data_IF_555300889140
#
_entry.id   IF_555300889140
#
_cell.length_a   1.000
_cell.length_b   1.000
_cell.length_c   1.000
_cell.angle_alpha   90.00
_cell.angle_beta   90.00
_cell.angle_gamma   90.00
#
_symmetry.space_group_name_H-M   'P 1'
#
loop_
_entity.id
_entity.type
_entity.pdbx_description
1 polymer ?
#
# COMPACT_ATOMS: atom_id res chain seq x y z
N UNK A 1 0.17 -7.60 8.94
CA UNK A 1 -0.06 -8.81 9.41
C UNK A 1 0.94 -9.00 11.10
N UNK A 2 0.26 -10.00 11.56
CA UNK A 2 0.63 -9.52 13.04
C UNK A 2 1.79 -10.01 13.63
N UNK A 3 2.67 -10.58 12.80
CA UNK A 3 4.47 -10.79 12.67
C UNK A 3 4.93 -10.23 12.23
N UNK A 4 4.56 -9.34 10.78
CA UNK A 4 5.68 -9.04 9.78
C UNK A 4 5.19 -7.31 9.62
N UNK A 5 6.01 -6.75 9.65
CA UNK A 5 5.77 -5.09 8.98
C UNK A 5 5.43 -4.89 7.26
N UNK A 6 4.40 -4.42 7.24
CA UNK A 6 4.00 -4.51 5.62
C UNK A 6 5.05 -3.34 4.68
N UNK A 7 5.64 -2.49 5.90
CA UNK A 7 7.22 -1.62 5.30
C UNK A 7 8.10 -2.40 4.88
N UNK A 8 8.31 -3.77 5.41
CA UNK A 8 9.85 -3.79 5.35
C UNK A 8 9.43 -5.28 4.49
N UNK A 9 8.12 -5.91 4.51
CA UNK A 9 7.90 -7.00 3.17
C UNK A 9 8.03 -6.05 2.08
N UNK A 10 7.24 -4.68 1.79
CA UNK A 10 7.27 -4.14 0.29
C UNK A 10 8.77 -3.27 0.37
N UNK A 11 9.74 -3.34 1.38
CA UNK A 11 10.74 -3.30 0.70
C UNK A 11 11.65 -4.54 0.08
N UNK A 12 11.57 -5.56 0.33
CA UNK A 12 11.97 -6.70 -0.05
C UNK A 12 11.13 -7.35 -1.27
N UNK A 13 9.80 -7.01 -1.37
CA UNK A 13 8.96 -7.60 -2.49
C UNK A 13 9.27 -6.75 -3.57
N UNK A 14 9.27 -5.17 -3.72
CA UNK A 14 9.74 -4.42 -4.62
C UNK A 14 10.57 -4.61 -5.73
N UNK A 15 11.82 -4.92 -5.27
CA UNK A 15 12.81 -5.43 -6.14
C UNK A 15 12.80 -6.54 -6.93
N UNK A 16 11.74 -7.55 -6.57
CA UNK A 16 11.80 -8.75 -7.53
C UNK A 16 10.10 -8.68 -7.91
N UNK A 17 9.47 -7.31 -8.18
CA UNK A 17 8.29 -7.39 -8.52
C UNK A 17 7.70 -6.25 -9.08
N UNK A 18 8.79 -5.37 -10.56
CA UNK A 18 8.53 -4.58 -10.68
C UNK A 18 7.41 -3.69 -11.15
N UNK A 19 6.55 -5.42 -12.07
CA UNK A 19 5.79 -5.03 -12.58
C UNK A 19 4.38 -5.49 -11.90
N UNK A 20 4.33 -5.69 -10.74
CA UNK A 20 3.87 -5.82 -9.89
C UNK A 20 2.87 -4.56 -9.63
N UNK A 21 1.43 -3.80 -9.54
CA UNK A 21 1.15 -2.87 -9.08
C UNK A 21 0.60 -3.09 -7.02
N UNK A 22 1.08 -2.42 -6.70
CA UNK A 22 1.20 -2.95 -5.06
C UNK A 22 0.34 -1.53 -4.25
N UNK A 23 -0.87 -1.70 -3.49
CA UNK A 23 -1.80 -1.01 -2.77
C UNK A 23 -1.24 -1.32 -1.35
N UNK A 24 -0.73 -0.23 -0.46
CA UNK A 24 -0.68 -0.09 0.77
C UNK A 24 -1.85 0.02 1.79
N UNK A 25 -2.27 -1.10 2.53
CA UNK A 25 -3.43 -0.63 3.46
C UNK A 25 -2.60 -0.34 4.85
N UNK A 26 -3.36 0.84 5.46
CA UNK A 26 -2.38 1.23 6.53
C UNK A 26 -3.32 1.35 7.49
N UNK A 27 -2.36 0.69 9.04
CA UNK A 27 -3.06 0.64 10.08
C UNK A 27 -3.15 2.13 10.89
N UNK A 28 -4.44 2.01 11.23
CA UNK A 28 -5.37 3.07 12.42
C UNK A 28 -4.11 2.78 13.85
N UNK A 29 -3.17 3.86 13.47
CA UNK A 29 -2.04 4.21 14.67
C UNK A 29 -0.82 4.55 14.05
N UNK A 30 -0.71 4.14 13.10
CA UNK A 30 1.08 3.87 12.15
C UNK A 30 0.67 5.81 11.90
N UNK A 31 2.05 6.31 12.42
CA UNK A 31 2.91 7.43 12.54
C UNK A 31 2.26 8.33 10.69
N UNK A 32 1.97 9.76 11.14
CA UNK A 32 1.72 9.98 9.93
C UNK A 32 2.79 9.60 8.41
N UNK A 33 3.89 9.30 8.67
CA UNK A 33 4.71 9.74 7.27
C UNK A 33 4.77 7.84 6.97
N UNK A 34 3.88 6.86 7.45
CA UNK A 34 3.84 5.39 7.02
C UNK A 34 3.43 5.64 5.57
N UNK A 35 2.44 6.42 5.28
CA UNK A 35 1.67 6.25 3.98
C UNK A 35 3.24 6.94 2.93
N UNK A 36 3.64 7.92 3.14
CA UNK A 36 4.57 8.54 2.49
C UNK A 36 6.27 7.41 2.55
N UNK A 37 6.24 6.74 3.20
CA UNK A 37 7.29 5.46 3.11
C UNK A 37 7.10 4.51 2.11
N UNK A 38 5.47 4.00 2.73
CA UNK A 38 5.07 3.56 1.04
C UNK A 38 5.42 3.52 -0.06
N UNK A 39 4.99 4.86 -0.33
CA UNK A 39 4.44 5.41 -1.10
C UNK A 39 6.22 5.85 -2.33
N UNK A 40 7.19 5.96 -0.97
CA UNK A 40 8.51 6.02 -1.50
C UNK A 40 9.59 4.50 -1.46
N UNK A 41 8.77 3.84 -1.23
CA UNK A 41 9.19 2.45 -1.52
C UNK A 41 8.78 1.70 -2.54
N UNK A 42 7.87 2.47 -3.14
CA UNK A 42 7.54 1.53 -4.74
C UNK A 42 5.81 1.60 -4.90
N UNK A 43 4.83 1.97 -3.40
CA UNK A 43 3.29 1.31 -3.32
C UNK A 43 2.75 2.27 -4.45
N UNK A 44 2.02 1.81 -5.24
CA UNK A 44 1.26 2.49 -6.16
C UNK A 44 -0.06 3.45 -5.57
N UNK A 45 -0.65 3.12 -4.41
CA UNK A 45 -1.26 3.78 -3.77
C UNK A 45 -1.26 3.34 -2.52
N UNK A 46 -1.98 3.95 -1.50
CA UNK A 46 -2.28 3.71 0.02
C UNK A 46 -3.40 4.39 0.67
N UNK A 47 -4.16 3.41 1.52
CA UNK A 47 -5.32 3.15 1.69
C UNK A 47 -5.64 3.40 3.27
N UNK A 48 -5.69 4.46 3.86
CA UNK A 48 -5.81 4.59 5.10
C UNK A 48 -6.95 2.90 5.81
N UNK A 49 -7.01 3.29 7.23
CA UNK A 49 -8.09 2.54 8.10
C UNK A 49 -8.60 3.33 8.77
N UNK A 50 -10.28 3.27 8.64
CA UNK A 50 -10.55 2.17 8.58
C UNK A 50 -11.08 2.34 6.67
N UNK A 51 -10.99 0.79 6.66
CA UNK A 51 -10.55 0.67 4.72
C UNK A 51 -12.51 1.27 4.73
N UNK A 52 -12.71 2.01 4.01
CA UNK A 52 -13.44 2.10 2.89
C UNK A 52 -13.81 0.97 1.44
N UNK A 53 -14.73 0.51 1.27
CA UNK A 53 -14.74 -0.21 0.40
C UNK A 53 -14.87 0.46 -0.87
N UNK A 54 -15.33 1.52 -1.64
CA UNK A 54 -15.48 2.41 -2.60
C UNK A 54 -14.68 3.00 -2.65
N UNK A 55 -13.23 3.56 -1.75
CA UNK A 55 -11.88 3.23 -1.49
C UNK A 55 -10.81 2.92 -2.20
N UNK A 56 -11.06 1.65 -1.92
CA UNK A 56 -9.86 0.71 -2.08
C UNK A 56 -10.58 0.32 -3.77
N UNK A 57 -11.57 0.19 -4.09
CA UNK A 57 -12.78 -0.42 -5.70
C UNK A 57 -11.96 0.73 -6.02
N UNK A 58 -12.25 2.11 -5.61
CA UNK A 58 -11.41 3.46 -6.94
C UNK A 58 -9.99 3.16 -7.16
N UNK A 59 -9.16 2.66 -5.96
CA UNK A 59 -7.64 2.37 -6.46
C UNK A 59 -7.60 1.40 -7.45
N UNK A 60 -8.06 0.04 -7.28
CA UNK A 60 -7.86 -0.76 -7.83
C UNK A 60 -8.11 -0.46 -9.45
N UNK A 61 -9.47 0.30 -9.41
CA UNK A 61 -9.75 0.30 -10.98
C UNK A 61 -8.74 1.20 -11.70
N UNK A 62 -8.13 2.18 -11.02
CA UNK A 62 -7.89 3.48 -10.89
C UNK A 62 -5.99 2.69 -11.90
N UNK A 63 -5.53 1.93 -10.87
CA UNK A 63 -4.52 1.06 -11.44
C UNK A 63 -4.70 0.10 -12.53
N UNK A 64 -6.11 -0.06 -12.95
CA UNK A 64 -5.97 -1.27 -13.81
C UNK A 64 -6.64 -0.69 -15.41
N UNK A 65 -6.42 0.76 -15.00
CA UNK A 65 -7.03 1.91 -15.68
C UNK A 65 -8.57 1.56 -16.39
N UNK A 66 -9.35 1.41 -15.51
CA UNK A 66 -10.75 0.58 -15.78
C UNK A 66 -11.94 1.99 -15.13
#
# INVERSE_FOLDING_TARGET
>A
MPEMNGLVMLRELMPECLDAKVIVLSGAGEKDNALDVATRLGARQTVPKPLHMAELLHAVRYELGQ
#
